data_IF_906614753426
#
_entry.id   IF_906614753426
#
_cell.length_a   1.000
_cell.length_b   1.000
_cell.length_c   1.000
_cell.angle_alpha   90.00
_cell.angle_beta   90.00
_cell.angle_gamma   90.00
#
_symmetry.space_group_name_H-M   'P 1'
#
loop_
_entity.id
_entity.type
_entity.pdbx_description
1 polymer ?
#
# COMPACT_ATOMS: atom_id res chain seq x y z
N UNK A 1 7.18 10.34 -11.42
CA UNK A 1 6.64 11.50 -11.34
C UNK A 1 5.28 11.90 -10.57
N UNK A 2 4.46 12.37 -10.42
CA UNK A 2 2.90 12.77 -9.82
C UNK A 2 2.17 12.71 -11.19
N UNK A 3 0.60 11.83 -10.39
CA UNK A 3 -0.35 11.41 -11.43
C UNK A 3 -1.00 12.55 -11.33
N UNK A 4 -1.47 13.02 -12.36
CA UNK A 4 -2.49 14.03 -12.90
C UNK A 4 -3.47 13.58 -12.16
N UNK A 5 -4.24 12.16 -12.16
CA UNK A 5 -6.10 11.86 -10.95
C UNK A 5 -5.91 12.44 -9.66
N UNK A 6 -4.07 11.97 -9.19
CA UNK A 6 -4.00 12.27 -7.70
C UNK A 6 -4.37 13.98 -7.66
N UNK A 7 -3.68 14.65 -7.81
CA UNK A 7 -3.44 16.48 -8.30
C UNK A 7 -5.12 16.79 -8.38
N UNK A 8 -5.65 16.60 -9.94
CA UNK A 8 -6.69 16.92 -10.14
C UNK A 8 -8.11 16.14 -9.62
N UNK A 9 -8.18 15.43 -9.29
CA UNK A 9 -9.30 14.12 -8.78
C UNK A 9 -9.16 14.08 -7.52
N UNK A 10 -8.21 14.50 -6.55
CA UNK A 10 -8.03 14.05 -5.03
C UNK A 10 -7.39 12.25 -4.88
N UNK A 11 -7.49 11.67 -6.12
CA UNK A 11 -7.21 10.17 -6.07
C UNK A 11 -6.12 9.93 -5.50
N UNK A 12 -6.26 8.71 -4.38
CA UNK A 12 -5.18 7.89 -3.90
C UNK A 12 -4.55 7.18 -4.54
N UNK A 13 -2.94 7.20 -4.90
CA UNK A 13 -2.33 6.46 -5.71
C UNK A 13 -1.93 5.31 -4.44
N UNK A 14 -2.14 4.09 -4.68
CA UNK A 14 -2.17 2.91 -4.34
C UNK A 14 -1.10 2.01 -4.69
N UNK A 15 0.13 1.74 -4.31
CA UNK A 15 1.15 0.92 -4.88
C UNK A 15 0.66 -0.84 -4.22
N UNK A 16 0.32 -1.06 -5.41
CA UNK A 16 0.04 -3.17 -5.24
C UNK A 16 1.46 -3.96 -4.93
N UNK A 17 2.30 -3.63 -5.52
CA UNK A 17 3.61 -4.09 -5.92
C UNK A 17 4.99 -2.80 -5.40
N UNK A 18 6.28 -3.24 -4.77
CA UNK A 18 7.36 -2.58 -4.86
C UNK A 18 8.64 -3.09 -5.25
N UNK A 19 8.47 -4.26 -5.76
CA UNK A 19 9.37 -4.96 -6.16
C UNK A 19 9.27 -5.99 -7.48
N UNK A 20 9.61 -5.94 -9.08
CA UNK A 20 9.42 -6.66 -10.03
C UNK A 20 10.75 -7.13 -10.09
N UNK A 21 10.89 -8.35 -10.89
CA UNK A 21 11.51 -9.07 -11.34
C UNK A 21 11.99 -8.96 -12.73
N UNK A 22 12.88 -8.73 -12.94
CA UNK A 22 13.71 -8.61 -14.36
C UNK A 22 15.04 -9.20 -14.64
N UNK A 23 15.60 -9.22 -15.93
CA UNK A 23 16.32 -9.90 -16.38
C UNK A 23 16.86 -9.26 -17.41
N UNK A 24 18.44 -8.80 -17.15
CA UNK A 24 19.10 -7.79 -17.93
C UNK A 24 21.08 -8.58 -17.62
N UNK A 25 21.32 -7.70 -18.46
CA UNK A 25 22.83 -7.95 -18.88
C UNK A 25 23.46 -7.57 -17.68
N UNK A 26 24.33 -7.91 -16.98
CA UNK A 26 25.14 -7.09 -15.92
C UNK A 26 25.58 -6.16 -16.34
N UNK A 27 25.90 -5.40 -17.21
CA UNK A 27 26.64 -4.59 -17.94
C UNK A 27 25.14 -3.56 -18.38
N UNK A 28 24.19 -3.84 -17.96
CA UNK A 28 22.89 -3.39 -18.57
C UNK A 28 21.82 -3.58 -17.44
N UNK A 29 22.14 -3.66 -16.15
CA UNK A 29 21.20 -3.83 -15.02
C UNK A 29 21.22 -2.51 -14.39
N UNK A 30 19.76 -2.08 -14.94
CA UNK A 30 19.36 -0.45 -14.22
C UNK A 30 19.53 -0.57 -12.38
N UNK A 31 20.28 1.08 -11.97
CA UNK A 31 19.82 0.74 -10.80
C UNK A 31 18.76 1.19 -9.98
N UNK A 32 17.44 1.61 -11.49
CA UNK A 32 16.53 1.92 -10.61
C UNK A 32 15.02 1.88 -12.02
N UNK A 33 13.93 1.60 -11.77
CA UNK A 33 12.93 1.67 -12.89
C UNK A 33 12.45 3.18 -12.49
N UNK A 34 11.72 4.09 -13.59
CA UNK A 34 11.19 5.03 -13.68
C UNK A 34 10.04 4.99 -14.28
N UNK A 35 8.75 4.74 -13.90
CA UNK A 35 7.48 4.44 -14.30
C UNK A 35 6.85 5.75 -14.39
N UNK A 36 6.27 6.02 -15.48
CA UNK A 36 5.36 7.21 -15.97
C UNK A 36 4.13 7.14 -15.45
N UNK A 37 3.68 8.40 -14.98
CA UNK A 37 2.40 8.36 -13.99
C UNK A 37 1.48 8.85 -14.65
N UNK A 38 2.20 9.21 -16.13
CA UNK A 38 1.14 10.70 -16.91
C UNK A 38 -0.06 10.14 -17.36
N UNK A 39 -0.23 8.70 -17.69
CA UNK A 39 -1.66 8.17 -18.34
C UNK A 39 -2.10 7.90 -17.24
N UNK A 40 -2.06 8.35 -15.88
CA UNK A 40 -3.04 8.15 -15.26
C UNK A 40 -4.06 9.22 -14.97
N UNK A 41 -4.90 9.56 -15.66
CA UNK A 41 -6.21 10.56 -15.75
C UNK A 41 -7.24 10.66 -14.58
N UNK A 42 -7.56 9.45 -14.80
CA UNK A 42 -9.19 9.44 -14.64
C UNK A 42 -9.28 8.18 -13.02
N UNK A 43 -9.40 8.75 -12.09
CA UNK A 43 -9.88 7.08 -10.71
C UNK A 43 -9.98 5.95 -11.42
N UNK A 44 -10.18 4.94 -10.81
CA UNK A 44 -10.01 3.89 -10.90
C UNK A 44 -8.67 3.10 -12.20
N UNK A 45 -8.11 4.10 -12.67
CA UNK A 45 -6.91 3.49 -13.62
C UNK A 45 -5.96 3.04 -12.85
N UNK A 46 -5.35 2.01 -13.65
CA UNK A 46 -4.12 0.73 -13.00
C UNK A 46 -2.88 1.49 -14.66
N UNK A 47 -2.03 0.69 -13.45
CA UNK A 47 -0.72 0.83 -14.48
C UNK A 47 -0.01 -0.58 -14.36
N UNK A 48 0.04 -1.33 -15.33
CA UNK A 48 0.45 -2.77 -15.39
C UNK A 48 1.88 -3.00 -15.64
N UNK A 49 2.64 -4.26 -15.05
CA UNK A 49 3.86 -4.45 -15.83
C UNK A 49 4.25 -4.47 -16.94
N UNK A 50 3.01 -4.75 -17.79
CA UNK A 50 3.51 -4.47 -19.46
C UNK A 50 3.38 -3.28 -19.61
N UNK A 51 3.00 -2.23 -19.32
CA UNK A 51 2.88 -0.74 -19.42
C UNK A 51 4.50 0.41 -19.04
N UNK A 52 5.19 -1.09 -18.54
CA UNK A 52 6.06 -0.10 -17.64
C UNK A 52 7.54 -0.36 -19.41
N UNK A 53 7.63 1.45 -19.40
CA UNK A 53 9.06 1.61 -20.59
C UNK A 53 10.27 0.59 -19.79
N UNK A 54 10.51 -0.60 -20.12
CA UNK A 54 12.11 -0.98 -19.81
C UNK A 54 12.89 -0.61 -20.51
N UNK A 55 14.02 -0.39 -20.27
CA UNK A 55 15.52 -0.42 -20.81
C UNK A 55 16.04 -0.89 -21.88
N UNK A 56 16.84 -0.25 -22.72
CA UNK A 56 16.93 -1.58 -23.68
C UNK A 56 17.97 -2.37 -22.47
N UNK A 57 17.78 -3.69 -22.97
CA UNK A 57 18.61 -4.58 -22.38
C UNK A 57 17.81 -5.64 -21.46
N UNK A 58 16.80 -4.83 -20.62
CA UNK A 58 15.79 -5.38 -19.70
C UNK A 58 14.89 -5.69 -20.10
N UNK A 59 14.70 -6.87 -19.46
CA UNK A 59 13.42 -8.22 -19.92
C UNK A 59 12.20 -8.10 -18.19
N UNK A 60 11.20 -8.10 -18.67
CA UNK A 60 10.07 -7.88 -17.82
C UNK A 60 10.06 -9.39 -17.38
N UNK A 61 10.45 -10.13 -16.02
CA UNK A 61 10.06 -11.88 -15.79
C UNK A 61 9.33 -12.02 -14.51
N UNK A 62 8.06 -12.16 -15.47
CA UNK A 62 6.85 -12.01 -14.56
C UNK A 62 5.25 -12.32 -14.78
N UNK A 63 4.73 -11.68 -14.12
CA UNK A 63 3.10 -11.86 -14.74
C UNK A 63 2.62 -10.54 -15.18
N UNK A 64 2.50 -10.17 -16.88
CA UNK A 64 2.64 -8.83 -17.49
C UNK A 64 1.00 -7.85 -17.16
N UNK A 65 0.00 -8.86 -16.65
CA UNK A 65 -1.55 -8.41 -16.61
C UNK A 65 -1.14 -7.84 -15.18
N UNK A 66 -0.22 -8.33 -14.00
CA UNK A 66 -0.30 -7.91 -12.62
C UNK A 66 -0.04 -6.10 -12.49
N UNK A 67 -0.95 -5.63 -11.63
CA UNK A 67 -1.09 -4.03 -11.25
C UNK A 67 0.13 -3.75 -10.80
N UNK A 68 0.65 -2.85 -11.03
CA UNK A 68 2.21 -2.42 -9.82
C UNK A 68 1.18 -1.23 -9.40
N UNK A 69 0.67 0.39 -9.48
CA UNK A 69 0.12 1.16 -9.12
C UNK A 69 -1.48 1.25 -9.49
N UNK A 70 -2.55 1.75 -8.99
CA UNK A 70 -3.67 1.65 -9.37
C UNK A 70 -3.96 3.28 -8.28
N UNK A 71 -4.55 4.26 -9.00
CA UNK A 71 -5.41 5.47 -8.49
C UNK A 71 -6.98 4.72 -7.94
N UNK A 72 -7.29 5.07 -6.91
CA UNK A 72 -8.40 4.45 -5.71
C UNK A 72 -9.05 6.46 -5.68
N UNK A 73 -10.05 6.22 -5.59
CA UNK A 73 -11.11 7.31 -5.17
C UNK A 73 -10.77 7.44 -3.87
N UNK A 74 -11.00 8.77 -3.03
CA UNK A 74 -10.26 9.01 -2.10
C UNK A 74 -11.92 8.06 -1.23
N UNK A 75 -11.85 7.43 -0.57
CA UNK A 75 -12.75 6.68 0.56
C UNK A 75 -12.67 7.49 1.51
N UNK A 76 -13.22 8.64 2.24
CA UNK A 76 -12.60 9.36 3.09
C UNK A 76 -12.46 8.00 4.57
N UNK A 77 -10.95 7.68 4.41
CA UNK A 77 -10.16 7.49 5.80
C UNK A 77 -10.67 8.06 6.82
N UNK A 78 -12.13 7.43 7.32
CA UNK A 78 -12.44 7.29 8.87
C UNK A 78 -11.42 6.24 9.23
N UNK A 79 -10.57 6.86 9.67
CA UNK A 79 -9.82 6.29 10.54
C UNK A 79 -9.93 5.44 11.71
N UNK A 80 -10.55 4.47 11.47
CA UNK A 80 -11.42 2.74 12.25
C UNK A 80 -10.28 2.05 12.07
N UNK A 81 -9.44 1.39 13.40
CA UNK A 81 -9.28 0.36 14.07
C UNK A 81 -7.94 0.61 13.26
N UNK A 82 -6.62 1.38 14.26
CA UNK A 82 -6.05 1.10 14.58
C UNK A 82 -6.69 0.48 16.39
N UNK A 83 -7.13 -0.81 16.60
CA UNK A 83 -7.20 -1.43 18.03
C UNK A 83 -7.12 -2.61 17.84
N UNK A 84 -6.26 -3.03 18.48
CA UNK A 84 -5.70 -4.28 19.05
C UNK A 84 -4.08 -4.56 18.39
N UNK A 85 -2.75 -4.72 19.29
CA UNK A 85 -2.68 -6.03 20.13
C UNK A 85 -2.04 -5.40 21.23
N UNK A 86 -2.54 -5.58 22.87
CA UNK A 86 -1.96 -5.48 24.12
C UNK A 86 -2.65 -7.19 24.30
N UNK A 87 -2.89 -8.28 24.41
CA UNK A 87 -3.29 -9.07 25.24
C UNK A 87 -2.29 -9.06 26.46
N UNK A 88 -2.29 -9.40 27.55
CA UNK A 88 -1.72 -8.80 28.74
C UNK A 88 -2.59 -8.98 30.36
N UNK A 89 -3.62 -9.72 30.37
CA UNK A 89 -3.57 -10.08 31.89
C UNK A 89 -2.93 -10.02 33.19
N UNK A 90 -3.70 -9.31 33.53
CA UNK A 90 -3.92 -9.78 35.04
C UNK A 90 -5.18 -9.11 36.30
N UNK A 91 -6.42 -10.02 36.21
CA UNK A 91 -7.46 -9.71 37.55
C UNK A 91 -6.59 -10.50 38.74
N UNK A 92 -6.47 -10.13 39.37
CA UNK A 92 -6.68 -10.62 40.75
C UNK A 92 -7.99 -9.77 41.53
N UNK A 93 -8.75 -10.68 41.91
CA UNK A 93 -10.04 -10.44 43.09
C UNK A 93 -9.74 -10.11 44.56
N UNK A 94 -9.89 -8.70 44.69
CA UNK A 94 -9.92 -8.67 45.85
C UNK A 94 -11.12 -8.16 46.07
N UNK A 95 -12.04 -9.66 46.95
CA UNK A 95 -12.69 -9.67 47.50
C UNK A 95 -12.65 -9.50 49.47
N UNK A 96 -13.10 -8.14 49.56
CA UNK A 96 -12.84 -8.13 50.74
C UNK A 96 -13.71 -6.23 51.52
N UNK A 97 -14.38 -7.16 52.22
CA UNK A 97 -15.19 -5.99 53.25
C UNK A 97 -16.49 -5.26 53.13
N UNK A 98 -17.46 -6.30 52.64
CA UNK A 98 -18.69 -5.51 53.48
C UNK A 98 -18.85 -6.20 54.80
N UNK A 99 -19.22 -4.76 55.79
CA UNK A 99 -20.52 -5.34 56.72
C UNK A 99 -19.50 -3.95 57.67
N UNK A 100 -20.47 -3.34 57.68
CA UNK A 100 -21.28 -3.13 58.71
C UNK A 100 -20.97 -2.40 60.06
N UNK A 101 -21.00 -1.05 60.66
CA UNK A 101 -21.30 -1.15 62.04
C UNK A 101 -22.60 -0.79 61.66
N UNK A 102 -23.39 -1.79 63.48
CA UNK A 102 -23.93 -1.26 63.68
C UNK A 102 -24.27 -1.81 65.40
N UNK A 103 -24.58 -1.92 66.86
CA UNK A 103 -24.65 -1.94 67.96
C UNK A 103 -24.43 -3.34 68.46
#
# INVERSE_FOLDING_TARGET
GEAPAVRSQGGVLVQSMYRLLVESLPLEMPERIDVDLSSLEELDQSIRVSDIAASQGVKLVGDLDEIIVRITSPRVQQSVEDSSDSVGSEHPVDEGITEAGTD
#
